data_IF_332809330094
#
_entry.id   IF_332809330094
#
_cell.length_a   1.000
_cell.length_b   1.000
_cell.length_c   1.000
_cell.angle_alpha   90.00
_cell.angle_beta   90.00
_cell.angle_gamma   90.00
#
_symmetry.space_group_name_H-M   'P 1'
#
loop_
_entity.id
_entity.type
_entity.pdbx_description
1 polymer ?
#
# COMPACT_ATOMS: atom_id res chain seq x y z
N UNK A 1 -21.81 3.02 24.37
CA UNK A 1 -22.94 2.94 23.79
C UNK A 1 -22.33 2.69 22.16
N UNK A 2 -22.15 1.17 21.79
CA UNK A 2 -22.01 0.75 20.60
C UNK A 2 -23.30 1.50 19.92
N UNK A 3 -22.97 2.50 18.80
CA UNK A 3 -24.01 2.49 17.75
C UNK A 3 -23.53 1.90 16.49
N UNK A 4 -24.50 0.87 16.02
CA UNK A 4 -24.44 0.26 15.01
C UNK A 4 -25.18 1.00 13.93
N UNK A 5 -24.69 1.20 12.94
CA UNK A 5 -25.36 2.32 11.59
C UNK A 5 -25.31 1.52 10.44
N UNK A 6 -25.98 1.16 9.57
CA UNK A 6 -26.93 0.55 8.28
C UNK A 6 -25.77 1.83 7.37
N UNK A 7 -24.90 1.06 6.67
CA UNK A 7 -23.71 1.77 5.53
C UNK A 7 -24.52 1.65 4.08
N UNK A 8 -25.12 2.87 3.73
CA UNK A 8 -25.89 3.14 2.88
C UNK A 8 -25.39 2.52 1.77
N UNK A 9 -25.70 1.67 1.03
CA UNK A 9 -25.36 0.45 -0.25
C UNK A 9 -24.20 1.41 -1.36
N UNK A 10 -24.55 2.49 -1.51
CA UNK A 10 -23.74 3.33 -2.31
C UNK A 10 -22.73 4.68 -1.36
N UNK A 11 -21.85 3.80 -1.36
CA UNK A 11 -20.67 4.84 -0.91
C UNK A 11 -20.10 5.27 -1.88
N UNK A 12 -21.00 6.35 -2.57
CA UNK A 12 -20.45 7.66 -3.54
C UNK A 12 -18.75 8.28 -3.05
N UNK A 13 -17.81 7.10 -3.38
CA UNK A 13 -16.69 7.68 -2.93
C UNK A 13 -16.40 9.13 -2.75
N UNK A 14 -16.36 9.83 -2.01
CA UNK A 14 -16.15 11.32 -1.75
C UNK A 14 -14.69 11.70 -2.57
N UNK A 15 -15.14 12.20 -3.84
CA UNK A 15 -14.13 12.73 -4.61
C UNK A 15 -13.72 14.47 -3.66
N UNK A 16 -12.56 15.14 -3.63
CA UNK A 16 -12.17 16.38 -3.72
C UNK A 16 -11.85 16.91 -5.15
N UNK A 17 -12.51 17.63 -5.28
CA UNK A 17 -12.00 18.29 -6.57
C UNK A 17 -11.20 19.50 -6.15
N UNK A 18 -10.27 19.60 -6.71
CA UNK A 18 -8.72 20.56 -6.94
C UNK A 18 -8.57 20.96 -8.25
N UNK A 19 -7.59 22.07 -7.78
CA UNK A 19 -7.72 22.67 -9.65
C UNK A 19 -7.20 22.17 -10.40
N UNK A 20 -6.14 20.74 -10.05
CA UNK A 20 -5.59 20.18 -10.83
C UNK A 20 -6.05 18.82 -11.15
N UNK A 21 -7.44 18.60 -10.19
CA UNK A 21 -8.04 16.67 -10.81
C UNK A 21 -8.38 16.26 -11.97
N UNK A 22 -8.66 17.19 -12.60
CA UNK A 22 -9.03 16.93 -14.30
C UNK A 22 -7.72 16.38 -14.79
N UNK A 23 -6.22 16.34 -14.37
CA UNK A 23 -5.78 15.91 -14.78
C UNK A 23 -4.73 14.80 -14.98
N UNK A 24 -4.65 14.04 -15.75
CA UNK A 24 -4.88 12.55 -16.10
C UNK A 24 -3.34 12.43 -16.48
N UNK A 25 -2.79 13.19 -17.20
CA UNK A 25 -1.51 12.35 -17.94
C UNK A 25 -1.16 13.65 -19.26
N UNK A 26 0.27 13.68 -19.17
CA UNK A 26 0.69 14.41 -20.17
C UNK A 26 -0.38 14.27 -21.65
N UNK A 27 -0.62 13.72 -21.98
CA UNK A 27 -2.05 13.98 -23.29
C UNK A 27 -1.25 13.50 -24.54
N UNK A 28 0.11 12.71 -24.80
CA UNK A 28 0.95 12.42 -25.70
C UNK A 28 0.52 11.27 -26.79
N UNK A 29 1.00 10.92 -27.51
CA UNK A 29 0.63 9.63 -28.14
C UNK A 29 1.96 8.77 -28.51
N UNK A 30 1.92 7.43 -29.36
CA UNK A 30 2.62 6.83 -28.87
C UNK A 30 4.24 7.58 -29.36
N UNK A 31 4.35 8.74 -30.14
CA UNK A 31 5.43 9.32 -30.70
C UNK A 31 5.67 10.48 -30.25
N UNK A 32 5.42 10.62 -29.14
CA UNK A 32 5.38 11.88 -28.15
C UNK A 32 5.16 13.20 -28.72
N UNK A 33 4.07 12.80 -29.15
CA UNK A 33 3.77 14.47 -30.00
C UNK A 33 2.38 14.69 -29.08
N UNK A 34 2.32 16.00 -29.07
CA UNK A 34 1.07 16.34 -27.89
C UNK A 34 -0.26 16.13 -28.70
N UNK A 35 -1.31 15.83 -28.01
CA UNK A 35 -2.55 15.47 -28.71
C UNK A 35 -3.68 16.67 -28.55
N UNK A 36 -3.87 17.77 -29.16
CA UNK A 36 -4.74 19.03 -28.93
C UNK A 36 -5.67 18.68 -27.62
N UNK A 37 -6.86 17.42 -27.07
CA UNK A 37 -6.62 17.83 -25.91
C UNK A 37 -7.13 16.36 -25.62
N UNK A 38 -6.15 15.82 -24.76
CA UNK A 38 -6.05 14.80 -24.23
C UNK A 38 -5.58 14.89 -22.74
N UNK A 39 -6.44 13.25 -21.64
CA UNK A 39 -5.86 13.40 -20.39
C UNK A 39 -5.66 14.71 -19.22
N UNK A 40 -6.76 15.55 -19.98
CA UNK A 40 -7.33 16.78 -18.85
C UNK A 40 -6.49 17.90 -19.31
N UNK A 41 -5.25 17.62 -20.38
CA UNK A 41 -4.77 18.96 -21.18
C UNK A 41 -5.18 19.46 -22.46
N UNK A 42 -4.93 20.22 -22.59
CA UNK A 42 -5.20 21.08 -23.74
C UNK A 42 -4.50 22.67 -24.29
N UNK A 43 -3.65 22.00 -25.37
CA UNK A 43 -2.87 23.07 -26.07
C UNK A 43 -1.67 22.79 -25.74
N UNK A 44 -0.59 23.60 -24.92
CA UNK A 44 0.66 23.57 -24.77
C UNK A 44 1.39 22.52 -25.01
N UNK A 45 1.38 22.32 -26.82
CA UNK A 45 2.07 21.40 -27.31
C UNK A 45 3.54 21.11 -27.36
N UNK A 46 4.18 21.83 -27.87
CA UNK A 46 5.68 22.17 -27.53
C UNK A 46 6.00 21.80 -26.18
N UNK A 47 5.43 22.45 -25.18
CA UNK A 47 5.88 22.14 -23.50
C UNK A 47 5.52 20.61 -23.02
N UNK A 48 4.46 19.98 -23.59
CA UNK A 48 3.99 18.48 -23.28
C UNK A 48 5.13 18.03 -24.45
N UNK A 49 5.33 17.71 -25.22
CA UNK A 49 6.07 17.23 -25.81
C UNK A 49 7.91 16.95 -25.46
N UNK A 50 8.11 18.36 -25.31
CA UNK A 50 9.89 18.65 -24.22
C UNK A 50 9.32 17.97 -22.94
N UNK A 51 8.50 18.19 -22.37
CA UNK A 51 8.01 17.21 -20.96
C UNK A 51 7.89 15.79 -21.44
N UNK A 52 7.52 15.41 -22.12
CA UNK A 52 7.51 14.20 -22.86
C UNK A 52 8.96 13.50 -22.68
N UNK A 53 9.34 13.74 -23.24
CA UNK A 53 11.11 13.70 -23.19
C UNK A 53 11.88 13.23 -22.39
N UNK A 54 11.40 14.43 -21.41
CA UNK A 54 12.00 14.46 -20.19
C UNK A 54 11.95 12.78 -19.13
N UNK A 55 10.70 12.84 -19.37
CA UNK A 55 9.85 11.76 -18.93
C UNK A 55 10.77 10.53 -19.10
N UNK A 56 10.51 10.67 -21.04
CA UNK A 56 11.22 9.03 -21.30
C UNK A 56 13.21 8.67 -20.61
N UNK A 57 13.92 10.33 -20.88
CA UNK A 57 15.06 10.33 -20.21
C UNK A 57 14.83 9.80 -18.76
N UNK A 58 13.61 10.12 -18.11
CA UNK A 58 14.09 9.75 -16.55
C UNK A 58 13.74 7.86 -16.45
N UNK A 59 12.79 7.49 -17.46
CA UNK A 59 12.25 6.07 -17.43
C UNK A 59 13.48 5.29 -17.62
N UNK A 60 14.11 6.20 -18.86
CA UNK A 60 15.61 5.41 -19.28
C UNK A 60 16.72 5.67 -18.28
N UNK A 61 16.86 6.07 -17.18
CA UNK A 61 17.90 6.52 -16.01
C UNK A 61 19.31 7.42 -16.30
N UNK A 62 18.40 8.06 -17.23
CA UNK A 62 19.73 9.02 -18.35
C UNK A 62 20.05 10.47 -18.01
N UNK A 63 18.85 10.84 -16.70
CA UNK A 63 18.54 11.68 -16.43
C UNK A 63 18.67 11.97 -15.01
N UNK A 64 19.99 11.98 -14.40
CA UNK A 64 20.55 12.08 -12.97
C UNK A 64 21.29 13.57 -12.46
N UNK A 65 20.74 13.81 -11.19
CA UNK A 65 20.97 15.37 -11.09
C UNK A 65 21.15 16.46 -11.95
N UNK A 66 19.54 16.54 -12.97
CA UNK A 66 19.36 17.47 -13.81
C UNK A 66 18.33 18.46 -13.20
N UNK A 67 18.29 19.56 -13.63
CA UNK A 67 17.49 20.58 -13.25
C UNK A 67 16.53 20.93 -14.37
N UNK A 68 14.96 21.01 -14.51
CA UNK A 68 13.92 21.28 -15.23
C UNK A 68 13.05 22.66 -15.09
N UNK A 69 13.70 23.62 -15.82
CA UNK A 69 12.97 25.17 -15.47
C UNK A 69 11.74 25.35 -15.95
N UNK A 70 10.49 25.26 -15.46
CA UNK A 70 8.91 25.69 -16.65
C UNK A 70 8.68 26.94 -16.29
N UNK A 71 9.34 27.90 -17.44
CA UNK A 71 9.34 29.51 -17.23
C UNK A 71 8.12 29.88 -18.36
N UNK A 72 7.42 31.19 -17.82
CA UNK A 72 6.19 31.65 -18.37
C UNK A 72 5.62 32.40 -17.51
N UNK A 73 4.27 33.11 -18.50
CA UNK A 73 4.05 34.27 -17.76
C UNK A 73 2.66 33.68 -16.39
N UNK A 74 2.31 34.20 -15.51
CA UNK A 74 1.46 33.08 -14.73
C UNK A 74 -0.10 32.62 -15.04
N UNK A 75 -0.70 31.25 -14.85
CA UNK A 75 -1.54 31.00 -15.40
C UNK A 75 -1.92 30.06 -16.18
N UNK A 76 -0.35 30.15 -17.21
CA UNK A 76 -0.01 29.07 -18.49
C UNK A 76 0.50 27.89 -18.54
N UNK A 77 -0.19 27.20 -16.72
CA UNK A 77 -0.13 25.52 -16.73
C UNK A 77 1.05 25.02 -16.43
N UNK A 78 1.69 26.52 -16.18
CA UNK A 78 3.36 24.93 -15.94
C UNK A 78 3.17 24.54 -14.68
N UNK A 79 2.52 24.34 -13.41
CA UNK A 79 2.06 23.62 -12.22
C UNK A 79 1.39 22.41 -12.58
N UNK A 80 0.51 22.34 -14.18
CA UNK A 80 -0.73 21.84 -14.52
C UNK A 80 0.20 20.66 -15.37
N UNK A 81 1.66 20.74 -16.23
CA UNK A 81 2.54 20.12 -16.96
C UNK A 81 3.30 19.43 -15.84
N UNK A 82 4.05 19.92 -14.71
CA UNK A 82 4.70 19.13 -13.60
C UNK A 82 3.65 17.63 -13.20
N UNK A 83 1.93 18.22 -12.50
CA UNK A 83 1.23 17.32 -12.07
C UNK A 83 0.68 16.29 -12.76
N UNK A 84 0.79 16.69 -14.28
CA UNK A 84 0.88 15.78 -15.98
C UNK A 84 2.54 14.85 -16.08
N UNK A 85 3.46 15.45 -15.52
CA UNK A 85 4.77 14.56 -15.46
C UNK A 85 4.60 13.54 -14.13
N UNK A 86 4.03 13.90 -13.05
CA UNK A 86 4.18 13.39 -12.02
C UNK A 86 2.98 12.19 -12.00
N UNK A 87 2.24 12.40 -13.12
CA UNK A 87 0.80 11.08 -13.05
C UNK A 87 1.28 10.34 -14.82
N UNK A 88 2.66 10.81 -15.14
CA UNK A 88 2.81 9.72 -16.48
C UNK A 88 3.69 8.83 -15.85
N UNK A 89 4.88 9.50 -14.81
CA UNK A 89 5.96 8.77 -13.71
C UNK A 89 4.92 7.51 -13.99
N UNK A 90 4.15 7.33 -12.88
CA UNK A 90 3.00 6.50 -12.19
C UNK A 90 3.07 6.60 -10.76
N UNK A 91 2.45 5.83 -9.57
CA UNK A 91 2.26 5.75 -8.50
C UNK A 91 3.61 5.80 -7.53
N UNK A 92 3.88 4.42 -8.14
CA UNK A 92 5.26 4.59 -7.70
C UNK A 92 6.92 5.02 -7.53
N UNK A 93 6.50 6.52 -8.37
CA UNK A 93 7.61 7.09 -8.34
C UNK A 93 7.43 8.36 -7.34
N UNK A 94 8.31 8.74 -6.40
CA UNK A 94 7.84 9.34 -5.57
C UNK A 94 7.53 11.12 -6.23
N UNK A 95 6.49 11.93 -5.92
CA UNK A 95 6.45 13.09 -6.57
C UNK A 95 6.20 14.28 -5.23
N UNK A 96 6.97 15.20 -4.90
CA UNK A 96 6.75 15.97 -4.47
C UNK A 96 6.44 17.41 -4.23
N UNK A 97 5.48 18.12 -4.24
CA UNK A 97 5.32 19.58 -4.42
C UNK A 97 5.54 20.40 -3.22
N UNK A 98 6.53 20.96 -3.21
CA UNK A 98 6.98 21.86 -2.50
C UNK A 98 7.07 23.67 -2.53
N UNK A 99 6.86 24.21 -2.16
CA UNK A 99 6.41 26.31 -2.18
C UNK A 99 7.55 26.82 -1.75
N UNK A 100 8.43 27.57 -2.71
CA UNK A 100 9.74 27.85 -1.74
C UNK A 100 9.13 28.79 -0.46
N UNK A 101 8.61 29.28 -0.04
CA UNK A 101 7.97 29.85 1.23
C UNK A 101 8.32 28.98 2.40
N UNK A 102 8.08 27.23 1.96
CA UNK A 102 8.27 26.22 2.96
C UNK A 102 9.76 25.67 3.35
N UNK A 103 10.59 26.66 2.52
CA UNK A 103 11.89 26.05 3.08
C UNK A 103 12.23 27.21 4.15
N UNK A 104 11.60 28.07 4.96
CA UNK A 104 12.39 29.40 5.56
C UNK A 104 11.43 28.67 6.78
N UNK A 105 11.98 27.97 7.94
CA UNK A 105 11.35 27.90 9.49
C UNK A 105 12.35 27.91 9.77
N UNK A 106 11.61 28.54 11.69
CA UNK A 106 12.32 28.60 12.95
C UNK A 106 12.85 27.88 13.30
N UNK A 107 12.52 26.65 13.03
CA UNK A 107 13.29 25.40 14.10
C UNK A 107 14.48 24.57 13.13
N UNK A 108 13.72 24.79 11.90
CA UNK A 108 14.88 24.06 11.07
C UNK A 108 15.72 24.84 10.11
N UNK A 109 16.86 24.30 9.76
CA UNK A 109 17.91 24.89 8.70
C UNK A 109 17.07 24.84 7.62
N UNK A 110 17.60 26.26 6.68
CA UNK A 110 17.15 25.96 5.24
C UNK A 110 17.48 24.83 4.53
N UNK A 111 19.03 24.18 4.51
CA UNK A 111 19.45 23.21 4.27
C UNK A 111 19.23 22.01 4.63
N UNK A 112 19.05 22.16 6.14
CA UNK A 112 18.11 21.06 6.24
C UNK A 112 16.84 19.93 5.57
N UNK A 113 16.00 21.20 5.42
CA UNK A 113 14.54 21.02 4.41
C UNK A 113 14.68 20.59 3.23
N UNK A 114 15.96 21.17 2.67
CA UNK A 114 16.34 21.08 1.35
C UNK A 114 16.62 19.48 0.82
N UNK A 115 17.49 19.26 1.79
CA UNK A 115 18.34 17.55 1.96
C UNK A 115 16.91 16.90 2.04
N UNK A 116 16.28 16.98 3.39
CA UNK A 116 14.92 16.46 3.57
C UNK A 116 13.98 16.13 2.43
N UNK A 117 13.72 17.14 1.48
CA UNK A 117 12.86 17.26 0.24
C UNK A 117 13.44 16.60 -0.82
N UNK A 118 14.41 16.53 -0.61
CA UNK A 118 15.27 15.50 -1.94
C UNK A 118 15.42 14.16 -1.73
N UNK A 119 15.53 14.02 -0.52
CA UNK A 119 15.49 12.47 -0.06
C UNK A 119 14.14 11.81 -0.18
N UNK A 120 13.15 12.72 0.49
CA UNK A 120 11.84 12.14 0.10
C UNK A 120 11.25 12.11 -1.09
N UNK A 121 12.45 12.44 -2.02
CA UNK A 121 11.91 12.21 -3.65
C UNK A 121 12.58 11.18 -4.27
N UNK A 122 13.88 10.31 -3.08
CA UNK A 122 14.43 9.07 -3.84
C UNK A 122 13.76 7.65 -3.59
N UNK A 123 13.11 6.95 -4.40
CA UNK A 123 12.42 6.25 -4.13
C UNK A 123 13.58 4.50 -4.22
N UNK A 124 13.37 4.02 -3.13
CA UNK A 124 13.74 2.53 -3.66
C UNK A 124 12.63 1.28 -3.36
N UNK A 125 12.90 0.55 -4.18
CA UNK A 125 11.34 -0.45 -4.35
C UNK A 125 12.70 -1.79 -4.71
N UNK A 126 12.38 -2.10 -3.28
CA UNK A 126 12.97 -3.55 -3.03
C UNK A 126 12.09 -5.31 -3.23
N UNK A 127 12.34 -5.65 -3.87
CA UNK A 127 11.35 -6.96 -3.93
C UNK A 127 11.97 -8.51 -3.07
N UNK A 128 10.79 -8.73 -1.98
CA UNK A 128 11.03 -9.55 -1.67
C UNK A 128 10.27 -11.12 -1.34
N UNK A 129 10.66 -11.84 -1.78
CA UNK A 129 9.67 -13.50 -1.47
C UNK A 129 9.35 -13.45 -0.53
N UNK A 130 8.52 -13.68 0.75
CA UNK A 130 8.20 -14.50 1.34
C UNK A 130 7.07 -15.61 1.38
N UNK A 131 7.74 -16.77 2.14
CA UNK A 131 6.30 -18.34 2.22
C UNK A 131 5.31 -17.51 2.99
N UNK A 132 4.20 -17.79 2.79
CA UNK A 132 3.11 -17.38 3.80
C UNK A 132 2.21 -18.80 3.38
N UNK A 133 1.46 -19.39 4.63
CA UNK A 133 0.50 -20.48 4.59
C UNK A 133 -1.17 -19.91 4.87
N UNK A 134 -1.85 -19.91 4.03
CA UNK A 134 -3.08 -19.23 4.45
C UNK A 134 -4.00 -20.45 3.96
N UNK A 135 -4.88 -20.25 4.55
CA UNK A 135 -6.37 -21.36 4.57
C UNK A 135 -6.99 -21.47 5.40
N UNK A 136 -8.47 -22.09 5.89
CA UNK A 136 -9.06 -22.56 6.61
C UNK A 136 -8.74 -23.23 7.76
N UNK A 137 -8.71 -23.01 8.96
CA UNK A 137 -8.58 -23.80 10.39
C UNK A 137 -9.32 -24.41 10.25
N UNK A 138 -9.34 -25.89 9.87
CA UNK A 138 -9.93 -27.42 10.11
C UNK A 138 -9.68 -27.90 11.91
N UNK A 139 -8.25 -27.87 11.95
CA UNK A 139 -8.00 -28.41 13.50
C UNK A 139 -6.86 -27.47 14.09
N UNK A 140 -6.62 -27.43 15.53
CA UNK A 140 -5.57 -26.81 16.08
C UNK A 140 -5.74 -27.57 17.31
N UNK A 141 -4.50 -28.37 17.67
CA UNK A 141 -4.19 -29.04 18.50
C UNK A 141 -2.73 -28.35 19.47
N UNK A 142 -3.08 -27.76 20.05
CA UNK A 142 -2.05 -26.98 21.01
C UNK A 142 -1.72 -27.56 22.31
N UNK A 143 0.03 -28.11 21.87
CA UNK A 143 0.80 -28.96 22.83
C UNK A 143 1.13 -27.50 23.89
N UNK A 144 0.48 -27.85 25.35
CA UNK A 144 1.19 -27.12 26.61
C UNK A 144 2.35 -27.94 27.19
N UNK A 145 2.90 -27.19 27.98
CA UNK A 145 4.13 -27.40 28.80
C UNK A 145 3.88 -26.63 30.56
N UNK A 146 4.47 -27.06 31.16
CA UNK A 146 4.28 -26.88 32.63
C UNK A 146 5.29 -25.36 32.78
N UNK A 147 5.25 -24.38 33.54
CA UNK A 147 5.93 -23.14 33.75
C UNK A 147 7.19 -23.68 34.73
N UNK A 148 8.90 -23.34 33.96
CA UNK A 148 9.45 -23.87 35.10
C UNK A 148 9.78 -23.33 36.35
N UNK A 149 8.72 -21.98 36.64
CA UNK A 149 8.83 -21.72 38.07
C UNK A 149 7.09 -21.38 38.79
N UNK A 150 6.40 -21.82 38.01
CA UNK A 150 5.04 -22.17 38.63
C UNK A 150 4.13 -23.04 37.71
N UNK A 151 4.07 -24.60 38.82
CA UNK A 151 3.61 -25.30 38.29
C UNK A 151 1.90 -25.44 37.57
N UNK A 152 1.57 -24.72 38.14
CA UNK A 152 -0.08 -24.20 38.13
C UNK A 152 -0.06 -23.35 36.79
N UNK A 153 1.05 -22.73 35.73
CA UNK A 153 0.31 -21.74 34.37
C UNK A 153 1.06 -23.50 33.72
N UNK A 154 0.34 -23.17 32.23
CA UNK A 154 0.46 -23.64 31.95
C UNK A 154 1.07 -22.85 30.62
N UNK A 155 1.87 -23.04 29.63
CA UNK A 155 2.79 -22.20 29.05
C UNK A 155 2.20 -23.07 27.37
N UNK A 156 2.09 -22.61 26.00
CA UNK A 156 2.45 -22.82 24.59
C UNK A 156 3.68 -23.54 24.38
N UNK A 157 3.87 -24.65 23.65
CA UNK A 157 5.05 -25.19 23.55
C UNK A 157 4.85 -25.32 21.98
N UNK A 158 4.00 -25.76 21.19
CA UNK A 158 4.12 -25.78 19.78
C UNK A 158 2.23 -25.60 19.72
N UNK A 159 2.23 -25.83 18.26
CA UNK A 159 0.69 -25.96 17.92
C UNK A 159 0.75 -27.08 16.59
N UNK A 160 0.23 -27.77 16.29
CA UNK A 160 -0.41 -28.43 15.27
C UNK A 160 -1.74 -28.22 14.91
N UNK A 161 -1.82 -27.84 13.06
CA UNK A 161 -2.31 -26.48 12.46
C UNK A 161 -3.04 -27.69 11.38
N UNK A 162 -4.42 -27.52 10.95
CA UNK A 162 -4.73 -28.55 9.81
C UNK A 162 -5.15 -27.39 9.23
N UNK A 163 -4.48 -26.80 7.73
CA UNK A 163 -5.22 -25.43 6.84
C UNK A 163 -5.61 -26.28 5.63
N UNK A 164 -6.67 -25.66 4.99
CA UNK A 164 -7.56 -25.90 4.04
C UNK A 164 -7.87 -24.47 3.71
N UNK A 165 -7.34 -24.84 2.06
CA UNK A 165 -7.79 -24.23 0.76
C UNK A 165 -8.98 -25.01 0.01
N UNK A 166 -9.41 -24.09 -1.33
CA UNK A 166 -10.07 -25.18 -1.97
C UNK A 166 -9.48 -25.81 -2.86
N UNK A 167 -8.46 -26.15 -2.80
CA UNK A 167 -7.69 -27.10 -4.03
C UNK A 167 -6.82 -28.30 -3.00
N UNK A 168 -6.44 -28.00 -1.39
CA UNK A 168 -5.71 -28.88 -1.22
C UNK A 168 -5.72 -28.02 0.45
N UNK A 169 -5.28 -29.93 1.67
CA UNK A 169 -5.64 -29.36 2.93
C UNK A 169 -3.88 -29.77 3.40
N UNK A 170 -3.38 -28.83 4.41
CA UNK A 170 -2.02 -29.22 4.43
C UNK A 170 -1.83 -29.13 6.42
N UNK A 171 -1.11 -30.34 6.86
CA UNK A 171 -1.09 -29.82 8.11
C UNK A 171 0.29 -29.38 8.71
N UNK A 172 0.59 -28.03 9.53
CA UNK A 172 1.73 -27.72 9.87
C UNK A 172 2.26 -27.94 11.09
N UNK A 173 2.75 -28.11 11.81
CA UNK A 173 3.68 -27.71 12.87
C UNK A 173 4.24 -26.54 13.29
N UNK A 174 4.01 -25.84 13.92
CA UNK A 174 4.86 -24.54 14.48
C UNK A 174 4.86 -24.35 15.91
N UNK A 175 5.97 -23.19 16.34
CA UNK A 175 6.88 -23.22 17.46
C UNK A 175 5.46 -22.62 18.67
N UNK A 176 6.25 -22.21 19.62
CA UNK A 176 5.13 -21.37 21.05
C UNK A 176 4.66 -20.23 20.63
N UNK A 177 5.78 -19.22 19.86
CA UNK A 177 5.13 -17.83 19.47
C UNK A 177 3.97 -17.75 18.48
N UNK A 178 3.37 -18.88 17.74
CA UNK A 178 2.41 -18.43 16.55
C UNK A 178 1.44 -19.61 17.67
N UNK A 179 1.67 -20.97 18.47
CA UNK A 179 1.06 -20.91 19.29
C UNK A 179 0.02 -19.67 20.12
N UNK A 180 1.30 -19.48 21.01
CA UNK A 180 0.71 -17.71 21.98
C UNK A 180 -0.28 -17.08 21.17
N UNK A 181 0.01 -17.02 19.80
CA UNK A 181 -0.73 -15.59 19.01
C UNK A 181 -2.04 -16.64 19.29
N UNK A 182 -2.48 -17.64 18.37
CA UNK A 182 -3.56 -18.29 18.40
C UNK A 182 -4.42 -18.54 19.60
N UNK A 183 -3.81 -18.28 20.46
CA UNK A 183 -4.90 -18.11 21.71
C UNK A 183 -4.98 -17.22 21.92
N UNK A 184 -3.85 -15.77 22.10
CA UNK A 184 -4.11 -14.40 21.96
C UNK A 184 -5.47 -14.44 21.46
N UNK A 185 -5.37 -14.55 20.04
CA UNK A 185 -6.44 -14.01 18.80
C UNK A 185 -7.89 -14.87 18.93
N UNK A 186 -7.57 -15.71 19.63
CA UNK A 186 -9.05 -17.08 19.87
C UNK A 186 -9.39 -17.52 18.79
N UNK A 187 -7.88 -17.93 18.11
CA UNK A 187 -8.80 -18.92 16.40
C UNK A 187 -8.50 -20.18 16.76
N UNK A 188 -9.92 -20.56 16.23
CA UNK A 188 -10.33 -22.03 16.03
C UNK A 188 -10.81 -22.68 14.88
N UNK A 189 -11.50 -23.72 15.28
CA UNK A 189 -11.64 -24.63 14.16
C UNK A 189 -12.49 -23.33 13.07
N UNK A 190 -12.60 -23.06 11.49
CA UNK A 190 -13.93 -22.08 10.73
C UNK A 190 -13.04 -20.82 10.82
N UNK A 191 -12.50 -20.48 11.82
CA UNK A 191 -11.35 -19.90 10.98
C UNK A 191 -10.40 -19.32 10.46
N UNK A 192 -10.45 -18.44 8.93
CA UNK A 192 -9.48 -18.11 7.97
C UNK A 192 -7.80 -16.93 8.33
N UNK A 193 -6.90 -17.63 8.38
CA UNK A 193 -5.43 -17.40 9.57
C UNK A 193 -4.86 -17.27 8.08
N UNK A 194 -3.76 -16.31 7.95
CA UNK A 194 -3.11 -16.08 7.50
C UNK A 194 -1.49 -16.10 8.14
N UNK A 195 0.16 -16.80 7.72
CA UNK A 195 0.78 -17.09 9.10
C UNK A 195 2.15 -17.23 8.11
N UNK A 196 2.84 -16.35 8.45
CA UNK A 196 4.37 -15.56 7.83
C UNK A 196 5.07 -16.61 8.84
N UNK A 197 6.09 -17.71 7.66
CA UNK A 197 6.91 -18.62 7.75
C UNK A 197 8.03 -17.78 8.78
N UNK A 198 8.13 -17.00 8.13
CA UNK A 198 9.22 -16.30 8.41
C UNK A 198 9.27 -14.99 9.70
N UNK A 199 8.54 -14.62 9.68
CA UNK A 199 8.50 -13.58 10.54
C UNK A 199 7.43 -14.19 12.25
N UNK A 200 6.58 -15.46 11.56
CA UNK A 200 5.95 -16.11 12.80
C UNK A 200 4.80 -15.52 13.03
N UNK A 201 4.21 -14.11 12.47
CA UNK A 201 3.26 -13.53 12.50
C UNK A 201 1.87 -14.34 11.94
N UNK A 202 0.90 -14.24 12.56
CA UNK A 202 -0.35 -14.59 12.42
C UNK A 202 -1.44 -13.67 12.60
N UNK A 203 -1.96 -13.64 11.33
CA UNK A 203 -3.25 -12.78 11.09
C UNK A 203 -4.85 -13.22 10.96
N UNK A 204 -5.14 -13.39 11.67
CA UNK A 204 -6.60 -13.31 11.34
C UNK A 204 -7.68 -12.96 10.45
N UNK A 205 -7.89 -13.07 9.64
CA UNK A 205 -8.86 -12.80 8.41
C UNK A 205 -9.74 -12.69 8.43
N UNK A 206 -10.86 -13.93 9.34
CA UNK A 206 -12.27 -13.68 9.68
C UNK A 206 -12.72 -15.03 10.10
N UNK A 207 -13.98 -15.05 9.46
CA UNK A 207 -14.35 -16.59 9.68
C UNK A 207 -15.12 -16.93 7.93
N UNK A 208 -14.69 -18.09 8.12
CA UNK A 208 -14.90 -19.38 6.67
C UNK A 208 -16.39 -18.68 6.44
N UNK A 209 -17.07 -18.65 5.64
CA UNK A 209 -18.50 -18.46 5.13
C UNK A 209 -19.40 -20.28 5.25
N UNK A 210 -18.08 -21.39 4.71
CA UNK A 210 -18.55 -22.51 4.35
C UNK A 210 -18.51 -23.19 6.17
N UNK A 211 -17.57 -22.96 6.50
CA UNK A 211 -17.48 -23.46 8.13
C UNK A 211 -19.13 -23.01 8.82
N UNK A 212 -19.09 -24.27 9.65
CA UNK A 212 -20.20 -24.53 10.81
C UNK A 212 -20.78 -23.26 11.85
N UNK A 213 -19.57 -22.50 11.83
CA UNK A 213 -19.25 -21.07 12.37
C UNK A 213 -19.65 -20.28 11.85
N UNK A 214 -19.24 -20.13 10.53
CA UNK A 214 -19.67 -18.85 9.54
C UNK A 214 -21.04 -18.85 9.14
N UNK A 215 -21.47 -20.01 8.83
CA UNK A 215 -23.45 -19.93 8.86
C UNK A 215 -24.15 -19.74 9.85
N UNK A 216 -23.82 -19.70 11.42
CA UNK A 216 -24.53 -19.15 12.33
C UNK A 216 -24.27 -17.59 12.79
N UNK A 217 -23.45 -16.99 11.56
CA UNK A 217 -23.11 -15.47 11.41
C UNK A 217 -23.75 -14.57 10.69
N UNK A 218 -24.37 -15.27 9.67
CA UNK A 218 -25.21 -14.81 8.22
C UNK A 218 -26.25 -14.14 9.03
N UNK A 219 -26.36 -12.97 8.45
CA UNK A 219 -27.36 -12.32 8.42
C UNK A 219 -28.28 -12.70 7.37
N UNK A 220 -29.35 -12.86 7.64
CA UNK A 220 -30.62 -13.07 6.29
C UNK A 220 -30.29 -11.77 5.54
#
# INVERSE_FOLDING_TARGET
MAAIKEVPTKTSRFERIGAHTHIKGLGLDKNLKAVKVKDGMVGQERAREAAGLVIQMIKEGKLSGKTVILAGPPGTGKTAIAVAMSRELGANVPFIQMSGSEIYSSERKKTEVLIEAIRKCIGVEIHEMRKVYEGEVINVDIKTTSHPYNPYQKVPESVRLTLKTTKEEKTIEAGATIAQQIIQQGISEGNVVQIDAESGRVANLGLSLESAKGKSYDVD
#
